data_IF_867165893362
#
_entry.id   IF_867165893362
#
_cell.length_a   1.000
_cell.length_b   1.000
_cell.length_c   1.000
_cell.angle_alpha   90.00
_cell.angle_beta   90.00
_cell.angle_gamma   90.00
#
_symmetry.space_group_name_H-M   'P 1'
#
loop_
_entity.id
_entity.type
_entity.pdbx_description
1 polymer ?
#
# COMPACT_ATOMS: atom_id res chain seq x y z
N UNK A 1 15.35 15.10 -3.85
CA UNK A 1 14.89 16.70 -4.56
C UNK A 1 15.82 17.62 -3.99
N UNK A 2 15.59 18.90 -4.73
CA UNK A 2 16.26 20.51 -4.69
C UNK A 2 15.06 20.98 -4.69
N UNK A 3 15.33 22.01 -3.70
CA UNK A 3 13.65 23.09 -4.03
C UNK A 3 14.35 24.24 -3.48
N UNK A 4 13.49 25.55 -3.77
CA UNK A 4 14.26 26.47 -3.60
C UNK A 4 12.73 27.69 -3.67
N UNK A 5 12.52 28.30 -2.46
CA UNK A 5 11.56 29.14 -2.53
C UNK A 5 11.31 30.63 -3.19
N UNK A 6 12.33 30.85 -3.36
CA UNK A 6 13.02 32.55 -4.10
C UNK A 6 14.04 32.22 -5.10
N UNK A 7 13.96 33.06 -5.99
CA UNK A 7 15.07 32.96 -7.04
C UNK A 7 16.38 33.44 -6.34
N UNK A 8 16.39 34.03 -5.25
CA UNK A 8 17.61 34.61 -4.47
C UNK A 8 17.61 33.82 -3.31
N UNK A 9 17.38 32.69 -2.63
CA UNK A 9 17.76 31.72 -1.70
C UNK A 9 18.52 30.86 -2.26
N UNK A 10 19.44 30.30 -1.22
CA UNK A 10 20.15 28.97 -1.39
C UNK A 10 19.18 28.13 -1.86
N UNK A 11 19.59 26.98 -2.79
CA UNK A 11 19.23 25.54 -2.95
C UNK A 11 19.75 24.63 -1.93
N UNK A 12 18.56 24.16 -1.42
CA UNK A 12 18.22 23.53 -0.43
C UNK A 12 17.92 21.85 -0.46
N UNK A 13 18.70 20.86 -0.73
CA UNK A 13 18.69 19.46 -0.93
C UNK A 13 17.77 18.81 -0.12
N UNK A 14 16.75 18.11 -0.74
CA UNK A 14 15.90 17.19 0.38
C UNK A 14 16.52 15.45 -0.09
N UNK A 15 16.57 14.58 1.03
CA UNK A 15 16.53 13.42 0.48
C UNK A 15 15.45 12.74 1.12
N UNK A 16 14.27 11.85 0.56
CA UNK A 16 13.83 11.11 0.79
C UNK A 16 13.91 10.23 1.70
N UNK A 17 13.45 9.88 2.88
CA UNK A 17 13.49 9.03 3.98
C UNK A 17 12.74 7.06 3.88
N UNK A 18 11.65 7.71 3.09
CA UNK A 18 10.48 6.58 2.83
C UNK A 18 9.90 6.54 1.78
N UNK A 19 9.81 5.46 0.80
CA UNK A 19 9.56 5.16 -0.06
C UNK A 19 8.16 5.83 -0.76
N UNK A 20 8.45 7.05 -2.09
CA UNK A 20 7.56 7.60 -2.38
C UNK A 20 7.40 7.43 -3.82
N UNK A 21 6.28 7.93 -3.93
CA UNK A 21 5.49 8.05 -4.96
C UNK A 21 6.52 8.79 -6.16
N UNK A 22 6.21 8.44 -7.68
CA UNK A 22 7.21 8.33 -8.35
C UNK A 22 8.52 7.96 -8.72
N UNK A 23 9.20 7.18 -7.52
CA UNK A 23 10.34 6.43 -7.63
C UNK A 23 9.75 4.95 -8.49
N UNK A 24 10.44 4.36 -9.66
CA UNK A 24 10.23 3.80 -10.86
C UNK A 24 10.43 2.12 -9.87
N UNK A 25 10.63 1.97 -8.97
CA UNK A 25 10.98 0.81 -8.18
C UNK A 25 10.03 0.59 -6.73
N UNK A 26 9.27 1.86 -6.76
CA UNK A 26 8.37 2.45 -5.57
C UNK A 26 7.31 1.05 -5.74
N UNK A 27 6.32 0.69 -6.79
CA UNK A 27 5.52 -0.01 -6.45
C UNK A 27 5.50 -1.28 -6.21
N UNK A 28 6.78 -2.04 -6.81
CA UNK A 28 7.20 -2.92 -6.75
C UNK A 28 8.11 -3.42 -5.46
N UNK A 29 8.40 -2.36 -4.50
CA UNK A 29 8.61 -2.63 -3.22
C UNK A 29 7.37 -2.71 -2.20
N UNK A 30 6.41 -1.94 -2.89
CA UNK A 30 4.93 -1.91 -2.18
C UNK A 30 4.49 -3.24 -2.01
N UNK A 31 4.12 -4.09 -3.72
CA UNK A 31 3.70 -5.01 -3.75
C UNK A 31 3.99 -5.96 -2.88
N UNK A 32 5.25 -6.52 -3.16
CA UNK A 32 6.27 -7.48 -2.62
C UNK A 32 5.73 -7.41 -0.64
N UNK A 33 5.81 -6.11 -0.24
CA UNK A 33 5.41 -5.89 1.18
C UNK A 33 4.00 -6.94 1.39
N UNK A 34 3.09 -6.11 0.53
CA UNK A 34 1.26 -6.56 0.46
C UNK A 34 1.87 -7.82 0.78
N UNK A 35 2.42 -8.54 -0.42
CA UNK A 35 2.04 -9.96 -0.61
C UNK A 35 2.61 -10.64 0.50
N UNK A 36 3.83 -10.56 1.04
CA UNK A 36 4.37 -10.67 2.34
C UNK A 36 3.29 -10.91 3.63
N UNK A 37 2.71 -9.69 3.56
CA UNK A 37 1.83 -10.13 4.71
C UNK A 37 0.83 -10.74 4.12
N UNK A 38 -0.01 -10.63 2.90
CA UNK A 38 -0.60 -11.42 2.72
C UNK A 38 -0.67 -13.11 2.83
N UNK A 39 0.48 -13.53 3.34
CA UNK A 39 1.06 -15.19 3.25
C UNK A 39 1.20 -14.69 4.92
N UNK A 40 1.93 -14.29 5.45
CA UNK A 40 1.77 -13.83 7.04
C UNK A 40 0.24 -13.90 7.84
N UNK A 41 -0.06 -13.32 7.50
CA UNK A 41 -1.91 -13.56 7.97
C UNK A 41 -2.65 -14.07 7.55
N UNK A 42 -2.45 -14.77 6.62
CA UNK A 42 -3.50 -15.58 5.59
C UNK A 42 -4.35 -16.49 6.63
N UNK A 43 -4.53 -16.67 7.78
CA UNK A 43 -4.72 -17.98 8.79
C UNK A 43 -5.78 -16.65 9.72
N UNK A 44 -5.31 -15.51 9.83
CA UNK A 44 -6.11 -14.40 10.40
C UNK A 44 -7.25 -13.89 9.64
N UNK A 45 -6.90 -13.22 8.08
CA UNK A 45 -7.66 -12.31 8.02
C UNK A 45 -7.52 -13.56 6.37
N UNK A 46 -8.48 -14.46 5.99
CA UNK A 46 -8.32 -14.58 4.81
C UNK A 46 -9.05 -13.98 3.79
N UNK A 47 -9.52 -13.22 3.62
CA UNK A 47 -10.64 -12.40 2.80
C UNK A 47 -9.42 -11.52 2.03
N UNK A 48 -9.19 -11.23 3.50
CA UNK A 48 -8.09 -10.00 2.93
C UNK A 48 -6.69 -10.34 2.27
N UNK A 49 -6.53 -11.42 2.66
CA UNK A 49 -5.03 -12.31 1.76
C UNK A 49 -5.10 -12.26 0.39
N UNK A 50 -6.69 -13.08 0.11
CA UNK A 50 -6.75 -13.38 -1.37
C UNK A 50 -6.55 -12.01 -2.01
N UNK A 51 -7.60 -10.49 -1.72
CA UNK A 51 -7.16 -9.12 -2.34
C UNK A 51 -6.00 -8.45 -2.07
N UNK A 52 -5.27 -8.68 -1.30
CA UNK A 52 -4.04 -8.85 -1.01
C UNK A 52 -3.27 -9.09 -2.59
N UNK A 53 -2.74 -10.21 -2.65
CA UNK A 53 -2.50 -10.86 -3.41
C UNK A 53 -2.87 -11.07 -5.06
N UNK A 54 -4.11 -10.49 -4.88
CA UNK A 54 -4.62 -10.60 -6.78
C UNK A 54 -5.28 -9.30 -6.94
N UNK A 55 -5.57 -8.92 -6.18
CA UNK A 55 -6.25 -7.22 -6.86
C UNK A 55 -5.92 -5.90 -5.68
N UNK A 56 -4.52 -5.75 -6.17
CA UNK A 56 -3.66 -4.63 -5.75
C UNK A 56 -3.34 -4.49 -7.13
N UNK A 57 -3.44 -3.37 -6.80
CA UNK A 57 -2.74 -2.49 -8.57
C UNK A 57 -2.16 -1.10 -8.00
N UNK A 58 -0.72 -1.40 -8.28
CA UNK A 58 0.01 0.04 -7.67
C UNK A 58 -0.17 0.04 -5.67
N UNK A 59 -0.59 1.21 -5.03
CA UNK A 59 -1.27 1.05 -4.04
C UNK A 59 -2.65 1.56 -3.99
N UNK A 60 -3.21 0.97 -4.75
CA UNK A 60 -4.57 0.98 -4.73
C UNK A 60 -5.16 -0.63 -4.57
N UNK A 61 -5.84 -0.83 -3.79
CA UNK A 61 -6.76 -2.36 -3.83
C UNK A 61 -7.99 -2.18 -3.79
N UNK A 62 -8.56 -2.80 -4.97
CA UNK A 62 -9.75 -2.79 -5.79
C UNK A 62 -10.36 -4.00 -5.62
N UNK A 63 -10.98 -4.58 -5.01
CA UNK A 63 -11.57 -5.94 -4.85
C UNK A 63 -13.31 -6.25 -5.01
N UNK A 64 -13.67 -6.94 -4.97
CA UNK A 64 -15.11 -6.84 -5.36
C UNK A 64 -16.15 -8.28 -4.05
N UNK A 65 -17.09 -8.54 -3.59
CA UNK A 65 -17.65 -9.98 -3.31
C UNK A 65 -19.06 -9.59 -3.55
N UNK A 66 -19.61 -11.24 -3.70
CA UNK A 66 -20.56 -11.79 -3.95
C UNK A 66 -21.60 -11.22 -3.47
N UNK A 67 -21.57 -10.32 -2.16
CA UNK A 67 -23.14 -10.00 -1.30
C UNK A 67 -22.04 -8.76 -0.38
N UNK A 68 -23.34 -8.08 0.27
CA UNK A 68 -22.72 -6.82 0.91
C UNK A 68 -22.04 -7.54 2.15
N UNK A 69 -23.24 -8.36 3.18
CA UNK A 69 -22.24 -8.89 3.89
C UNK A 69 -20.67 -9.28 3.89
N UNK A 70 -20.27 -10.07 2.68
CA UNK A 70 -19.35 -10.55 2.50
C UNK A 70 -18.02 -9.65 2.33
N UNK A 71 -18.74 -8.37 1.56
CA UNK A 71 -17.97 -7.27 1.17
C UNK A 71 -17.40 -6.66 2.12
N UNK A 72 -18.53 -6.44 3.31
CA UNK A 72 -18.19 -5.36 5.09
C UNK A 72 -16.95 -6.53 5.43
N UNK A 73 -17.33 -7.79 5.57
CA UNK A 73 -15.99 -8.32 6.38
C UNK A 73 -14.60 -8.39 5.50
N UNK A 74 -14.57 -8.50 3.85
CA UNK A 74 -13.70 -8.20 3.38
C UNK A 74 -12.81 -6.64 3.63
N UNK A 75 -13.97 -5.53 3.93
CA UNK A 75 -13.62 -4.20 3.89
C UNK A 75 -12.66 -4.55 5.31
N UNK A 76 -13.61 -4.85 6.03
CA UNK A 76 -12.79 -4.98 8.14
C UNK A 76 -11.19 -5.90 7.74
N UNK A 77 -11.64 -7.01 7.45
CA UNK A 77 -10.39 -7.78 7.45
C UNK A 77 -9.01 -7.23 6.67
N UNK A 78 -9.36 -6.47 5.55
CA UNK A 78 -8.37 -5.01 5.00
C UNK A 78 -7.73 -4.52 6.02
N UNK A 79 -8.61 -3.78 6.48
CA UNK A 79 -8.64 -2.49 7.16
C UNK A 79 -7.25 -2.97 8.72
N UNK A 80 -7.59 -4.33 9.17
CA UNK A 80 -7.64 -4.85 10.76
C UNK A 80 -5.82 -5.38 9.98
N UNK A 81 -5.81 -6.26 9.04
CA UNK A 81 -4.35 -6.62 8.08
C UNK A 81 -3.10 -5.56 7.90
N UNK A 82 -4.27 -4.55 7.37
CA UNK A 82 -3.22 -3.26 6.96
C UNK A 82 -2.60 -2.38 8.09
N UNK A 83 -3.62 -2.40 9.44
CA UNK A 83 -3.15 -1.63 10.68
C UNK A 83 -1.90 -2.45 11.09
N UNK A 84 -1.09 -3.29 10.53
CA UNK A 84 -0.38 -3.82 11.64
C UNK A 84 0.86 -3.77 10.70
N UNK A 85 0.97 -2.79 9.85
CA UNK A 85 1.87 -2.31 8.85
C UNK A 85 2.88 -1.68 9.10
#
# INVERSE_FOLDING_TARGET
MLWKVGPEEEIVTYRLKTVTYGMSNAPFLAIRTLQQLAQDEKTRFPLASEALLNDTYMDDIVSGAPDIETARRLQSELQDALQYC
#
